data_IF_995587559782
#
_entry.id   IF_995587559782
#
_cell.length_a   1.000
_cell.length_b   1.000
_cell.length_c   1.000
_cell.angle_alpha   90.00
_cell.angle_beta   90.00
_cell.angle_gamma   90.00
#
_symmetry.space_group_name_H-M   'P 1'
#
loop_
_entity.id
_entity.type
_entity.pdbx_description
1 polymer ?
#
# COMPACT_ATOMS: atom_id res chain seq x y z
N UNK A 1 -29.64 -0.70 5.96
CA UNK A 1 -28.25 -1.66 6.07
C UNK A 1 -28.15 -2.97 5.50
N UNK A 2 -27.02 -2.82 4.85
CA UNK A 2 -26.73 -4.33 4.02
C UNK A 2 -26.58 -5.47 4.39
N UNK A 3 -27.50 -5.78 4.39
CA UNK A 3 -27.34 -7.54 5.09
C UNK A 3 -25.40 -8.23 4.53
N UNK A 4 -24.62 -7.87 5.48
CA UNK A 4 -23.77 -8.52 5.37
C UNK A 4 -23.28 -9.79 5.85
N UNK A 5 -24.46 -10.52 6.76
CA UNK A 5 -23.91 -11.78 7.21
C UNK A 5 -24.53 -12.60 5.67
N UNK A 6 -25.30 -12.27 5.12
CA UNK A 6 -26.14 -13.07 3.59
C UNK A 6 -24.56 -12.83 2.84
N UNK A 7 -24.30 -11.94 2.73
CA UNK A 7 -23.19 -11.53 1.70
C UNK A 7 -22.62 -12.62 2.04
N UNK A 8 -21.41 -12.63 3.55
CA UNK A 8 -20.50 -13.67 3.81
C UNK A 8 -20.51 -14.89 3.78
N UNK A 9 -21.85 -15.39 4.36
CA UNK A 9 -22.34 -16.60 3.60
C UNK A 9 -22.08 -17.26 2.28
N UNK A 10 -22.82 -16.21 1.15
CA UNK A 10 -22.40 -15.93 0.33
C UNK A 10 -21.15 -16.38 -0.92
N UNK A 11 -19.98 -15.65 -0.08
CA UNK A 11 -18.66 -15.46 0.05
C UNK A 11 -17.94 -16.55 0.43
N UNK A 12 -18.73 -17.30 1.16
CA UNK A 12 -17.76 -18.47 1.76
C UNK A 12 -18.01 -19.83 1.29
N UNK A 13 -19.45 -19.90 0.40
CA UNK A 13 -20.10 -21.01 0.42
C UNK A 13 -19.48 -20.80 -1.39
N UNK A 14 -18.68 -19.79 -2.28
CA UNK A 14 -18.16 -19.53 -3.25
C UNK A 14 -20.07 -19.45 -4.06
N UNK A 15 -20.52 -18.75 -3.83
CA UNK A 15 -21.60 -18.30 -4.73
C UNK A 15 -21.66 -17.54 -5.33
N UNK A 16 -23.10 -16.84 -5.78
CA UNK A 16 -22.21 -15.70 -6.86
C UNK A 16 -22.44 -14.68 -6.69
N UNK A 17 -21.47 -14.16 -6.34
CA UNK A 17 -21.79 -12.66 -6.07
C UNK A 17 -21.80 -11.28 -6.55
N UNK A 18 -21.74 -11.76 -8.22
CA UNK A 18 -22.31 -10.62 -9.43
C UNK A 18 -23.91 -10.28 -9.17
N UNK A 19 -24.73 -11.84 -9.43
CA UNK A 19 -25.88 -11.17 -9.05
C UNK A 19 -26.46 -10.86 -7.68
N UNK A 20 -25.68 -10.61 -6.38
CA UNK A 20 -25.58 -9.99 -5.55
C UNK A 20 -25.52 -8.44 -5.50
N UNK A 21 -24.40 -8.22 -6.19
CA UNK A 21 -24.09 -6.86 -6.36
C UNK A 21 -24.74 -6.53 -7.59
N UNK A 22 -25.02 -6.63 -8.66
CA UNK A 22 -25.95 -6.51 -9.58
C UNK A 22 -26.97 -5.81 -9.11
N UNK A 23 -28.19 -6.70 -8.37
CA UNK A 23 -29.31 -5.81 -6.99
C UNK A 23 -28.61 -5.17 -6.52
N UNK A 24 -27.81 -4.79 -5.59
CA UNK A 24 -27.35 -3.68 -4.81
C UNK A 24 -27.05 -2.22 -5.39
N UNK A 25 -26.17 -2.42 -6.79
CA UNK A 25 -25.39 -1.51 -7.04
C UNK A 25 -25.62 -1.03 -8.69
N UNK A 26 -25.80 0.14 -9.62
CA UNK A 26 -25.95 0.12 -10.58
C UNK A 26 -24.83 0.03 -11.47
N UNK A 27 -24.82 -0.39 -12.61
CA UNK A 27 -23.57 -0.85 -13.62
C UNK A 27 -22.92 0.80 -13.84
N UNK A 28 -21.91 1.01 -13.77
CA UNK A 28 -21.06 2.15 -14.16
C UNK A 28 -20.78 2.46 -15.58
N UNK A 29 -20.41 3.82 -15.64
CA UNK A 29 -20.36 4.23 -16.98
C UNK A 29 -18.99 4.55 -17.50
N UNK A 30 -18.41 4.57 -16.13
CA UNK A 30 -16.85 4.79 -16.30
C UNK A 30 -16.11 3.23 -16.14
N UNK A 31 -15.35 3.39 -17.07
CA UNK A 31 -14.78 1.78 -17.73
C UNK A 31 -13.09 2.32 -17.93
N UNK A 32 -12.60 1.51 -17.62
CA UNK A 32 -10.68 1.70 -17.48
C UNK A 32 -10.00 1.67 -18.62
N UNK A 33 -9.45 2.06 -19.02
CA UNK A 33 -8.85 2.55 -20.32
C UNK A 33 -8.30 1.22 -20.96
N UNK A 34 -8.83 1.17 -22.50
CA UNK A 34 -8.32 -0.54 -22.98
C UNK A 34 -9.33 -1.43 -22.71
N UNK A 35 -10.47 -1.69 -21.71
CA UNK A 35 -10.96 -2.16 -21.36
C UNK A 35 -12.63 -2.13 -21.11
N UNK A 36 -12.76 -1.61 -21.98
CA UNK A 36 -14.71 -1.41 -22.45
C UNK A 36 -15.57 -2.53 -21.40
N UNK A 37 -15.41 -4.11 -21.55
CA UNK A 37 -15.78 -4.62 -21.39
C UNK A 37 -15.75 -5.09 -19.64
N UNK A 38 -14.85 -4.23 -18.74
CA UNK A 38 -14.59 -4.50 -17.40
C UNK A 38 -15.31 -4.46 -16.76
N UNK A 39 -16.54 -5.31 -15.20
CA UNK A 39 -17.53 -5.39 -14.18
C UNK A 39 -17.22 -4.03 -13.60
N UNK A 40 -17.69 -3.16 -13.58
CA UNK A 40 -17.61 -1.70 -12.86
C UNK A 40 -19.21 -1.46 -12.36
N UNK A 41 -19.15 -1.35 -10.77
CA UNK A 41 -20.43 -0.86 -10.51
C UNK A 41 -20.28 0.49 -9.77
N UNK A 42 -21.70 1.14 -9.48
CA UNK A 42 -21.80 2.80 -9.42
C UNK A 42 -22.61 2.45 -8.13
N UNK A 43 -21.74 3.44 -6.74
CA UNK A 43 -22.87 3.77 -5.68
C UNK A 43 -22.48 5.03 -5.06
N UNK A 44 -23.24 4.74 -3.93
CA UNK A 44 -22.84 6.14 -2.63
C UNK A 44 -23.54 7.54 -3.47
N UNK A 45 -23.31 8.90 -3.29
CA UNK A 45 -23.73 9.97 -3.66
C UNK A 45 -23.16 10.32 -4.67
N UNK A 46 -23.53 10.60 -5.97
CA UNK A 46 -22.85 10.99 -7.25
C UNK A 46 -23.56 12.19 -7.34
N UNK A 47 -23.14 13.65 -6.62
CA UNK A 47 -23.90 14.53 -6.64
C UNK A 47 -22.90 15.87 -7.59
N UNK A 48 -21.39 15.73 -7.58
CA UNK A 48 -20.48 15.90 -8.19
C UNK A 48 -19.93 16.78 -7.36
N UNK A 49 -19.95 16.80 -5.94
CA UNK A 49 -19.44 17.70 -5.01
C UNK A 49 -17.75 17.13 -4.44
N UNK A 50 -17.88 15.57 -4.78
CA UNK A 50 -17.15 14.96 -3.99
C UNK A 50 -16.51 13.48 -5.24
N UNK A 51 -14.88 13.83 -5.98
CA UNK A 51 -14.86 12.93 -7.20
C UNK A 51 -14.79 11.30 -5.83
N UNK A 52 -15.00 10.70 -7.04
CA UNK A 52 -15.49 9.18 -6.46
C UNK A 52 -14.25 8.35 -6.61
N UNK A 53 -13.96 7.54 -5.50
CA UNK A 53 -12.73 6.84 -5.25
C UNK A 53 -12.88 4.91 -5.83
N UNK A 54 -12.31 4.53 -6.55
CA UNK A 54 -12.84 2.84 -6.80
C UNK A 54 -12.39 2.28 -5.64
N UNK A 55 -13.02 1.34 -5.48
CA UNK A 55 -12.80 0.38 -3.84
C UNK A 55 -12.74 -1.27 -4.33
N UNK A 56 -11.63 -1.55 -4.60
CA UNK A 56 -11.74 -3.14 -5.23
C UNK A 56 -12.26 -4.11 -3.77
N UNK A 57 -13.25 -4.70 -4.59
CA UNK A 57 -14.19 -5.42 -3.37
C UNK A 57 -13.17 -6.86 -3.76
N UNK A 58 -12.34 -7.08 -3.02
CA UNK A 58 -11.54 -8.19 -2.63
C UNK A 58 -12.00 -9.44 -1.66
N UNK A 59 -11.97 -10.24 -1.66
CA UNK A 59 -12.22 -11.09 -0.92
C UNK A 59 -12.44 -11.32 0.15
N UNK A 60 -12.73 -12.72 0.89
CA UNK A 60 -13.67 -12.71 2.68
C UNK A 60 -14.28 -11.40 3.39
N UNK A 61 -13.34 -11.19 4.34
CA UNK A 61 -13.51 -10.51 5.36
C UNK A 61 -13.28 -8.83 4.65
N UNK A 62 -12.49 -8.44 3.91
CA UNK A 62 -11.76 -7.39 3.44
C UNK A 62 -13.40 -6.85 2.38
N UNK A 63 -13.84 -7.80 2.00
CA UNK A 63 -15.16 -7.70 1.16
C UNK A 63 -15.97 -6.76 1.99
N UNK A 64 -16.31 -7.60 3.30
CA UNK A 64 -17.58 -7.42 4.28
C UNK A 64 -17.02 -5.82 4.73
N UNK A 65 -15.80 -5.75 5.32
CA UNK A 65 -15.34 -4.33 5.69
C UNK A 65 -15.20 -3.13 4.80
N UNK A 66 -15.31 -3.68 3.46
CA UNK A 66 -15.36 -2.14 2.60
C UNK A 66 -17.27 -2.28 2.19
N UNK A 67 -17.87 -2.88 1.97
CA UNK A 67 -19.09 -2.70 2.08
C UNK A 67 -19.98 -2.26 3.55
N UNK A 68 -19.36 -2.35 4.30
CA UNK A 68 -19.88 -1.74 5.91
C UNK A 68 -19.58 -0.38 5.60
N UNK A 69 -18.38 0.31 5.03
CA UNK A 69 -17.74 1.38 5.01
C UNK A 69 -18.06 1.87 4.44
N UNK A 70 -18.35 1.71 2.86
CA UNK A 70 -19.28 2.54 1.70
C UNK A 70 -20.51 2.89 2.18
N UNK A 71 -21.34 1.71 2.90
CA UNK A 71 -22.71 2.30 3.29
C UNK A 71 -22.47 3.23 4.29
N UNK A 72 -22.04 3.22 5.57
CA UNK A 72 -22.04 4.07 6.66
C UNK A 72 -21.19 5.38 5.86
N UNK A 73 -20.76 5.35 5.23
CA UNK A 73 -20.29 6.78 4.50
C UNK A 73 -21.04 7.43 3.64
N UNK A 74 -21.52 6.54 2.42
CA UNK A 74 -22.36 7.42 1.54
C UNK A 74 -21.67 8.20 0.46
N UNK A 75 -20.50 8.32 0.45
CA UNK A 75 -19.46 8.91 -0.68
C UNK A 75 -19.83 8.36 -1.76
N UNK A 76 -19.60 9.00 -2.91
CA UNK A 76 -19.50 8.27 -4.39
C UNK A 76 -18.03 7.37 -4.31
N UNK A 77 -18.87 6.17 -4.60
CA UNK A 77 -17.57 5.26 -5.38
C UNK A 77 -17.67 4.26 -6.41
N UNK A 78 -17.27 3.92 -7.18
CA UNK A 78 -16.89 2.86 -8.00
C UNK A 78 -16.40 1.67 -7.19
N UNK A 79 -17.30 0.49 -7.56
CA UNK A 79 -17.18 -1.14 -6.92
C UNK A 79 -16.45 -1.63 -7.96
N UNK A 80 -15.56 -2.60 -7.50
CA UNK A 80 -14.76 -3.47 -8.63
C UNK A 80 -14.60 -4.52 -7.87
N UNK A 81 -15.25 -5.81 -8.71
CA UNK A 81 -15.08 -7.07 -8.23
C UNK A 81 -13.57 -7.17 -8.68
N UNK A 82 -12.53 -7.38 -7.70
CA UNK A 82 -11.64 -7.86 -7.10
C UNK A 82 -11.50 -9.46 -7.04
N UNK A 83 -12.17 -10.18 -6.12
CA UNK A 83 -12.33 -11.15 -5.98
C UNK A 83 -12.16 -12.40 -7.17
N UNK A 84 -13.22 -12.15 -7.94
CA UNK A 84 -13.04 -12.91 -9.04
C UNK A 84 -11.61 -13.17 -9.81
N UNK A 85 -10.59 -12.20 -9.34
CA UNK A 85 -9.29 -12.99 -10.27
C UNK A 85 -8.90 -14.07 -9.02
N UNK A 86 -9.23 -13.71 -8.02
CA UNK A 86 -8.64 -15.10 -7.51
C UNK A 86 -9.71 -16.63 -7.35
N UNK A 87 -10.71 -16.64 -8.34
CA UNK A 87 -11.67 -17.51 -8.04
C UNK A 87 -10.82 -18.16 -9.55
N UNK A 88 -10.82 -19.20 -9.62
CA UNK A 88 -10.97 -19.87 -10.99
C UNK A 88 -11.79 -20.47 -11.53
N UNK A 89 -12.91 -20.15 -11.11
CA UNK A 89 -14.21 -20.71 -12.19
C UNK A 89 -14.97 -19.38 -12.81
N UNK A 90 -14.28 -17.96 -12.69
CA UNK A 90 -15.03 -16.88 -13.08
C UNK A 90 -13.96 -16.08 -14.66
N UNK A 91 -12.36 -16.55 -14.74
CA UNK A 91 -12.07 -16.53 -15.88
C UNK A 91 -11.57 -15.30 -16.48
N UNK A 92 -12.14 -13.93 -15.59
CA UNK A 92 -11.83 -12.74 -15.81
C UNK A 92 -10.32 -12.18 -15.90
N UNK A 93 -10.13 -11.30 -17.17
CA UNK A 93 -8.89 -11.10 -17.52
C UNK A 93 -8.17 -10.39 -16.05
N UNK A 94 -7.01 -10.61 -15.44
CA UNK A 94 -6.62 -10.93 -14.10
C UNK A 94 -5.82 -9.08 -14.39
N UNK A 95 -6.34 -8.19 -13.80
CA UNK A 95 -6.04 -6.93 -13.28
C UNK A 95 -5.51 -5.97 -14.00
N UNK A 96 -5.18 -6.66 -15.47
CA UNK A 96 -4.54 -5.41 -16.71
C UNK A 96 -5.00 -3.77 -16.47
N UNK A 97 -6.74 -4.06 -15.99
CA UNK A 97 -7.66 -3.01 -16.23
C UNK A 97 -7.59 -1.79 -14.85
N UNK A 98 -7.66 -2.97 -13.50
CA UNK A 98 -8.41 -2.05 -12.10
C UNK A 98 -6.97 -1.36 -12.51
N UNK A 99 -5.45 -1.57 -12.18
CA UNK A 99 -4.49 -0.24 -12.21
C UNK A 99 -4.44 1.01 -13.73
N UNK A 100 -5.66 0.93 -14.09
CA UNK A 100 -5.99 2.03 -15.34
C UNK A 100 -7.27 2.20 -15.03
N UNK A 101 -8.21 2.01 -13.60
CA UNK A 101 -9.20 3.25 -13.34
C UNK A 101 -8.50 4.71 -13.19
N UNK A 102 -9.28 5.94 -13.85
CA UNK A 102 -9.68 7.36 -14.23
C UNK A 102 -9.57 7.87 -12.77
N UNK A 103 -9.29 7.10 -11.37
CA UNK A 103 -9.82 7.62 -10.36
C UNK A 103 -9.10 7.54 -9.13
N UNK A 104 -8.29 8.08 -8.56
CA UNK A 104 -7.93 6.97 -7.17
C UNK A 104 -8.44 6.24 -6.74
N UNK A 105 -7.71 4.65 -6.17
CA UNK A 105 -8.72 3.80 -6.34
C UNK A 105 -8.00 3.07 -4.84
N UNK A 106 -8.97 2.64 -4.09
CA UNK A 106 -8.25 1.66 -2.73
C UNK A 106 -8.13 0.07 -3.28
N UNK A 107 -6.99 -0.51 -2.90
CA UNK A 107 -6.77 -2.09 -3.08
C UNK A 107 -6.40 -2.72 -1.50
N UNK A 108 -7.21 -3.72 -1.35
CA UNK A 108 -6.82 -4.39 -0.58
C UNK A 108 -5.98 -5.93 -0.67
N UNK A 109 -4.93 -6.09 -0.33
CA UNK A 109 -3.97 -7.25 -0.16
C UNK A 109 -4.44 -8.25 1.22
N UNK A 110 -5.04 -9.19 0.42
CA UNK A 110 -5.08 -10.70 1.40
C UNK A 110 -3.98 -11.33 1.35
N UNK A 111 -2.87 -11.38 3.06
CA UNK A 111 -2.04 -12.24 2.79
C UNK A 111 -2.35 -13.50 3.61
N UNK A 112 -2.99 -14.47 2.21
CA UNK A 112 -3.59 -15.71 3.04
C UNK A 112 -2.52 -16.90 2.29
N UNK A 113 -2.80 -18.32 2.51
CA UNK A 113 -2.74 -19.34 1.65
C UNK A 113 -4.34 -20.01 1.53
N UNK A 114 -4.82 -18.80 0.84
CA UNK A 114 -5.86 -18.94 0.10
C UNK A 114 -6.35 -20.05 -0.95
N UNK A 115 -7.06 -21.29 -0.22
CA UNK A 115 -7.47 -22.29 -1.29
C UNK A 115 -9.24 -21.90 -1.95
N UNK A 116 -9.05 -21.88 -3.26
CA UNK A 116 -9.95 -21.67 -3.82
C UNK A 116 -10.97 -22.95 -4.47
N UNK A 117 -12.23 -22.78 -4.89
CA UNK A 117 -12.57 -24.52 -5.59
C UNK A 117 -11.71 -24.39 -6.55
N UNK A 118 -11.18 -25.53 -6.97
CA UNK A 118 -10.46 -25.48 -8.57
C UNK A 118 -11.70 -25.50 -9.56
N UNK A 119 -12.76 -25.57 -9.29
CA UNK A 119 -14.05 -26.02 -10.59
C UNK A 119 -14.49 -27.81 -10.52
N UNK A 120 -13.58 -28.25 -9.91
CA UNK A 120 -13.60 -29.70 -9.91
C UNK A 120 -13.91 -30.80 -8.86
N UNK A 121 -14.08 -29.67 -7.50
CA UNK A 121 -14.43 -29.97 -6.13
C UNK A 121 -13.33 -30.50 -5.15
N UNK A 122 -11.92 -29.83 -6.05
CA UNK A 122 -10.81 -30.00 -5.10
C UNK A 122 -10.53 -28.94 -4.87
N UNK A 123 -9.21 -28.05 -3.88
CA UNK A 123 -9.06 -26.73 -3.22
C UNK A 123 -8.02 -26.62 -3.50
N UNK A 124 -7.41 -25.46 -4.34
CA UNK A 124 -6.21 -24.92 -5.02
C UNK A 124 -5.86 -23.91 -4.37
N UNK A 125 -4.60 -22.90 -4.41
CA UNK A 125 -3.95 -22.31 -4.43
C UNK A 125 -4.76 -21.17 -5.31
N UNK A 126 -5.21 -19.92 -4.92
CA UNK A 126 -5.59 -18.89 -5.64
C UNK A 126 -4.96 -18.62 -6.99
N UNK A 127 -5.35 -18.41 -7.75
CA UNK A 127 -3.83 -17.57 -9.17
C UNK A 127 -3.93 -15.88 -8.29
N UNK A 128 -2.88 -16.07 -8.54
CA UNK A 128 -2.73 -14.74 -7.94
C UNK A 128 -2.26 -13.83 -6.89
N UNK A 129 -1.51 -15.00 -6.21
CA UNK A 129 -1.06 -14.27 -5.03
C UNK A 129 0.22 -13.66 -5.60
N UNK A 130 0.64 -14.27 -6.68
CA UNK A 130 1.86 -13.69 -8.01
C UNK A 130 1.17 -12.51 -9.37
N UNK A 131 -0.03 -12.27 -9.11
CA UNK A 131 -0.72 -11.57 -9.83
C UNK A 131 -0.26 -9.94 -9.13
N UNK A 132 -0.34 -9.69 -7.96
CA UNK A 132 0.19 -7.90 -7.76
C UNK A 132 1.25 -7.78 -9.06
N UNK A 133 2.46 -8.34 -9.17
CA UNK A 133 3.79 -7.78 -9.94
C UNK A 133 2.98 -7.69 -11.30
N UNK A 134 2.23 -8.29 -12.04
CA UNK A 134 1.16 -7.98 -12.98
C UNK A 134 0.48 -6.90 -13.29
N UNK A 135 -0.04 -6.99 -12.32
CA UNK A 135 -0.91 -5.32 -11.95
C UNK A 135 0.38 -4.47 -11.52
N UNK A 136 1.01 -4.41 -11.11
CA UNK A 136 1.71 -3.38 -10.76
C UNK A 136 2.75 -2.83 -11.93
N UNK A 137 2.84 -3.89 -12.95
CA UNK A 137 3.52 -3.52 -14.22
C UNK A 137 2.65 -3.20 -15.30
N UNK A 138 1.64 -3.62 -15.38
CA UNK A 138 0.37 -3.37 -16.54
C UNK A 138 -0.06 -1.65 -16.05
N UNK A 139 -0.24 -1.46 -14.64
CA UNK A 139 -0.81 -0.12 -14.05
C UNK A 139 0.14 0.66 -14.09
N UNK A 140 1.45 0.56 -14.43
CA UNK A 140 2.57 0.98 -14.83
C UNK A 140 2.94 1.98 -13.04
N UNK A 141 2.87 1.29 -12.23
CA UNK A 141 3.21 1.41 -10.84
C UNK A 141 4.79 1.84 -10.72
N UNK A 142 5.33 2.42 -10.39
CA UNK A 142 6.43 2.91 -10.39
C UNK A 142 7.18 2.80 -8.90
N UNK A 143 6.60 2.96 -8.03
CA UNK A 143 6.82 2.75 -6.41
C UNK A 143 5.78 2.43 -5.31
N UNK A 144 5.67 2.00 -4.72
CA UNK A 144 4.92 1.60 -3.57
C UNK A 144 5.47 2.41 -2.27
N UNK A 145 4.91 3.42 -1.38
CA UNK A 145 5.09 4.36 -0.58
C UNK A 145 4.54 4.09 0.52
N UNK A 146 5.15 3.55 1.95
CA UNK A 146 4.84 2.83 2.90
C UNK A 146 5.69 3.88 4.28
N UNK A 147 4.86 4.37 5.31
CA UNK A 147 4.49 4.86 6.66
C UNK A 147 5.05 3.46 7.47
N UNK A 148 5.97 3.97 8.32
CA UNK A 148 6.44 3.03 9.85
C UNK A 148 6.66 4.18 10.63
N UNK A 149 5.31 4.82 11.42
CA UNK A 149 5.84 5.52 11.90
C UNK A 149 6.79 6.80 11.97
N UNK A 150 8.32 7.02 12.35
CA UNK A 150 9.05 7.98 12.28
C UNK A 150 9.70 7.53 10.74
N UNK A 151 10.07 6.42 10.08
CA UNK A 151 10.16 5.76 8.78
C UNK A 151 9.27 5.74 7.59
N UNK A 152 9.67 6.35 6.19
CA UNK A 152 9.00 6.13 5.41
C UNK A 152 9.56 5.04 4.50
N UNK A 153 9.15 4.72 3.61
CA UNK A 153 9.67 3.38 2.60
C UNK A 153 9.53 3.42 1.21
N UNK A 154 9.90 4.23 0.92
CA UNK A 154 9.51 4.36 -1.04
C UNK A 154 10.60 3.08 -1.69
N UNK A 155 9.76 2.10 -1.55
CA UNK A 155 9.93 0.46 -3.04
C UNK A 155 9.69 1.18 -4.21
N UNK A 156 10.98 1.00 -4.51
CA UNK A 156 10.46 1.80 -6.72
C UNK A 156 10.25 -0.14 -6.69
N UNK A 157 9.44 0.27 -7.92
CA UNK A 157 8.81 -1.20 -8.22
C UNK A 157 8.64 -1.42 -9.68
N UNK A 158 8.27 -2.07 -10.75
CA UNK A 158 9.23 -3.49 -10.33
C UNK A 158 10.47 -3.17 -10.14
N UNK A 159 11.15 -3.63 -9.69
CA UNK A 159 12.90 -3.82 -9.42
C UNK A 159 13.42 -4.78 -8.49
N UNK A 160 14.16 -5.62 -8.69
CA UNK A 160 14.70 -6.34 -8.24
C UNK A 160 16.16 -6.46 -8.32
N UNK A 161 16.84 -6.40 -7.21
CA UNK A 161 18.41 -6.17 -7.17
C UNK A 161 19.06 -7.38 -7.38
N UNK A 162 18.62 -8.36 -7.48
CA UNK A 162 19.82 -9.46 -7.44
C UNK A 162 19.28 -10.36 -8.80
N UNK A 163 18.22 -10.12 -9.55
CA UNK A 163 17.89 -10.87 -10.57
C UNK A 163 18.58 -10.83 -11.96
N UNK A 164 19.99 -11.56 -12.22
CA UNK A 164 20.91 -11.23 -12.92
C UNK A 164 21.71 -12.06 -13.79
N UNK A 165 21.54 -12.36 -14.98
CA UNK A 165 22.92 -13.13 -15.86
C UNK A 165 23.11 -12.12 -16.57
N UNK A 166 24.67 -11.89 -16.30
CA UNK A 166 25.34 -10.87 -16.33
C UNK A 166 25.64 -10.88 -17.89
N UNK A 167 25.38 -12.15 -18.66
CA UNK A 167 26.33 -12.07 -19.98
C UNK A 167 25.10 -11.60 -20.89
N UNK A 168 24.02 -11.05 -20.15
CA UNK A 168 22.60 -10.48 -21.23
C UNK A 168 22.11 -9.06 -20.29
N UNK A 169 22.74 -8.93 -19.24
CA UNK A 169 22.65 -7.44 -18.46
C UNK A 169 23.02 -6.14 -19.68
N UNK A 170 21.81 -5.61 -20.14
CA UNK A 170 22.05 -4.39 -20.92
C UNK A 170 20.58 -3.42 -20.66
N UNK A 171 20.69 -2.28 -21.05
CA UNK A 171 19.59 -1.12 -20.93
C UNK A 171 19.51 -0.94 -22.55
N UNK A 172 17.72 -1.55 -22.79
CA UNK A 172 17.58 -1.47 -24.46
C UNK A 172 17.42 0.16 -24.23
N UNK A 173 18.03 0.55 -25.40
CA UNK A 173 18.10 2.60 -26.01
C UNK A 173 16.86 2.71 -26.61
N UNK A 174 15.84 1.95 -26.69
CA UNK A 174 14.03 1.92 -27.38
C UNK A 174 13.37 2.40 -26.09
N UNK A 175 13.49 1.36 -25.54
CA UNK A 175 12.48 0.91 -24.33
C UNK A 175 12.82 1.44 -22.42
N UNK A 176 14.11 1.91 -22.33
CA UNK A 176 14.93 1.82 -21.46
C UNK A 176 14.72 0.69 -20.55
N UNK A 177 14.35 -0.05 -20.84
CA UNK A 177 14.54 -1.64 -20.16
C UNK A 177 15.55 -2.18 -19.64
N UNK A 178 15.43 -2.32 -18.31
CA UNK A 178 17.15 -3.55 -18.11
C UNK A 178 16.76 -4.35 -18.24
N UNK A 179 17.54 -5.39 -18.86
CA UNK A 179 17.70 -6.39 -19.38
C UNK A 179 17.89 -7.10 -18.54
N UNK A 180 17.39 -7.99 -17.57
CA UNK A 180 17.56 -8.88 -16.84
C UNK A 180 16.71 -9.92 -16.78
N UNK A 181 16.45 -10.61 -15.42
CA UNK A 181 15.23 -12.00 -15.53
C UNK A 181 13.96 -11.18 -15.70
N UNK A 182 14.09 -10.29 -15.25
CA UNK A 182 12.46 -9.66 -14.94
C UNK A 182 12.34 -8.40 -16.06
N UNK A 183 13.15 -7.89 -16.53
CA UNK A 183 13.13 -6.76 -17.45
C UNK A 183 12.38 -5.22 -16.83
N UNK A 184 13.42 -4.72 -15.51
CA UNK A 184 13.04 -3.85 -14.88
C UNK A 184 13.04 -2.85 -15.72
N UNK A 185 11.85 -2.00 -15.49
CA UNK A 185 11.96 -0.64 -16.44
C UNK A 185 12.29 0.58 -16.00
N UNK A 186 13.38 1.09 -16.35
CA UNK A 186 14.62 1.65 -16.30
C UNK A 186 14.22 3.45 -16.07
N UNK A 187 12.68 3.71 -16.59
CA UNK A 187 12.11 4.72 -16.66
C UNK A 187 11.32 5.10 -15.62
N UNK A 188 10.24 4.16 -14.79
CA UNK A 188 10.06 3.64 -13.80
C UNK A 188 10.56 3.80 -12.12
N UNK A 189 12.34 3.60 -12.52
CA UNK A 189 13.44 4.16 -11.58
C UNK A 189 13.62 5.65 -11.68
N UNK A 190 13.75 6.01 -12.52
CA UNK A 190 13.55 7.55 -12.94
C UNK A 190 12.81 8.33 -11.44
N UNK A 191 11.35 7.72 -11.85
CA UNK A 191 10.11 8.33 -11.18
C UNK A 191 10.27 8.15 -10.22
N UNK A 192 10.61 7.08 -9.63
CA UNK A 192 10.67 7.04 -8.34
C UNK A 192 11.74 7.24 -7.46
N UNK A 193 12.70 7.32 -8.35
CA UNK A 193 13.63 8.26 -7.45
C UNK A 193 13.68 9.69 -7.67
N UNK A 194 12.95 10.33 -8.39
CA UNK A 194 12.37 11.92 -8.37
C UNK A 194 11.53 12.04 -7.19
N UNK A 195 10.05 11.01 -7.31
CA UNK A 195 9.25 11.30 -5.96
C UNK A 195 10.29 11.52 -4.73
N UNK A 196 11.01 10.27 -4.46
CA UNK A 196 11.89 9.93 -3.38
C UNK A 196 12.57 11.36 -2.77
N UNK A 197 13.09 12.16 -4.11
CA UNK A 197 14.20 13.26 -3.75
C UNK A 197 12.51 14.34 -3.23
N UNK A 198 11.39 14.68 -3.82
CA UNK A 198 10.68 15.43 -4.11
C UNK A 198 10.21 15.60 -2.37
N UNK A 199 10.11 14.13 -1.84
CA UNK A 199 9.46 13.99 -0.50
C UNK A 199 10.41 14.53 0.32
N UNK A 200 11.57 13.59 0.27
CA UNK A 200 12.77 14.46 1.38
C UNK A 200 12.79 15.94 1.16
N UNK A 201 12.86 16.59 0.12
CA UNK A 201 12.69 18.29 -0.23
C UNK A 201 11.65 18.78 1.12
N UNK A 202 10.00 18.37 0.46
CA UNK A 202 8.99 18.76 1.05
C UNK A 202 8.93 18.78 2.26
N UNK A 203 9.34 17.24 2.98
CA UNK A 203 9.26 17.42 4.57
C UNK A 203 10.31 17.59 4.97
N UNK A 204 11.32 17.58 4.98
CA UNK A 204 12.67 17.80 5.63
C UNK A 204 13.32 17.13 5.91
N UNK A 205 12.53 15.75 5.86
CA UNK A 205 12.81 14.24 6.26
C UNK A 205 14.40 13.81 6.02
N UNK A 206 15.43 13.25 6.76
CA UNK A 206 16.69 12.76 6.51
C UNK A 206 16.09 11.72 5.09
N UNK A 207 16.61 12.04 3.99
CA UNK A 207 16.91 11.14 3.24
C UNK A 207 17.41 9.83 3.19
N UNK A 208 17.27 8.81 2.91
CA UNK A 208 18.13 7.31 3.07
C UNK A 208 18.53 6.86 1.81
N UNK A 209 19.28 6.53 1.20
CA UNK A 209 19.32 5.28 -0.48
C UNK A 209 19.97 4.19 0.07
N UNK A 210 19.32 2.90 -0.05
CA UNK A 210 19.16 1.72 0.05
C UNK A 210 19.84 0.49 -1.20
N UNK A 211 20.56 1.04 -1.96
CA UNK A 211 20.82 -0.20 -2.92
C UNK A 211 22.75 -0.31 -2.75
N UNK A 212 22.66 -1.75 -3.65
CA UNK A 212 23.94 -2.06 -3.86
C UNK A 212 24.64 -1.78 -4.74
N UNK A 213 25.15 -0.78 -5.70
CA UNK A 213 25.55 -0.11 -7.16
C UNK A 213 27.34 -1.12 -6.97
N UNK A 214 27.59 -1.28 -6.24
CA UNK A 214 28.79 -2.39 -6.73
C UNK A 214 28.65 -3.95 -7.09
N UNK A 215 27.46 -4.49 -6.19
CA UNK A 215 27.04 -6.02 -6.33
C UNK A 215 26.15 -6.31 -7.13
N UNK A 216 25.00 -5.60 -7.16
CA UNK A 216 23.67 -5.48 -8.21
C UNK A 216 23.74 -4.52 -9.65
N UNK A 217 23.75 -4.90 -10.36
CA UNK A 217 23.99 -4.21 -11.61
C UNK A 217 22.40 -2.91 -11.83
N UNK A 218 21.23 -3.88 -11.00
CA UNK A 218 20.29 -3.12 -11.54
C UNK A 218 19.77 -2.07 -10.53
N UNK A 219 20.84 -1.99 -9.28
CA UNK A 219 21.34 -1.34 -8.10
C UNK A 219 22.16 -0.64 -8.56
N UNK A 220 22.54 -0.69 -9.49
CA UNK A 220 23.89 -0.10 -10.56
C UNK A 220 22.99 1.10 -11.02
N UNK A 221 22.43 1.02 -11.81
CA UNK A 221 21.18 1.63 -12.58
C UNK A 221 20.79 2.41 -11.97
N UNK A 222 19.66 1.92 -10.88
CA UNK A 222 18.85 2.83 -9.75
C UNK A 222 19.53 3.73 -9.02
N UNK A 223 20.84 3.56 -8.60
CA UNK A 223 21.66 4.54 -7.75
C UNK A 223 22.32 5.44 -8.90
N UNK A 224 22.90 5.07 -10.21
CA UNK A 224 23.10 6.37 -10.79
C UNK A 224 22.04 7.23 -11.67
N UNK A 225 20.61 6.63 -11.76
CA UNK A 225 19.73 7.66 -11.96
C UNK A 225 19.55 8.34 -10.85
N UNK A 226 19.50 7.66 -9.37
CA UNK A 226 19.68 8.82 -8.11
C UNK A 226 20.57 9.83 -7.99
N UNK A 227 22.14 9.60 -8.61
CA UNK A 227 22.93 10.31 -8.81
C UNK A 227 23.26 11.28 -10.04
N UNK A 228 22.40 10.85 -10.89
CA UNK A 228 22.27 12.15 -11.81
C UNK A 228 20.85 12.75 -11.45
N UNK A 229 20.02 12.44 -11.20
CA UNK A 229 19.01 13.30 -10.22
C UNK A 229 19.48 14.49 -8.79
N UNK A 230 20.62 14.20 -8.53
CA UNK A 230 21.20 15.12 -7.54
C UNK A 230 21.68 16.29 -8.01
N UNK A 231 22.15 16.35 -9.61
CA UNK A 231 22.95 16.94 -10.35
C UNK A 231 22.59 18.03 -9.99
N UNK A 232 23.57 19.24 -9.83
CA UNK A 232 22.59 20.85 -10.03
C UNK A 232 21.49 20.94 -9.27
N UNK A 233 20.97 20.03 -8.28
CA UNK A 233 20.16 20.30 -7.02
C UNK A 233 20.69 20.98 -5.38
N UNK A 234 20.60 21.50 -4.55
CA UNK A 234 20.71 22.08 -3.43
C UNK A 234 20.82 20.65 -2.23
N UNK A 235 20.82 19.57 -2.93
CA UNK A 235 20.82 18.26 -1.21
C UNK A 235 22.16 18.42 -1.07
N UNK A 236 22.13 18.08 -0.15
CA UNK A 236 23.58 17.84 0.63
C UNK A 236 23.60 16.38 1.20
N UNK A 237 24.96 15.67 0.17
CA UNK A 237 24.89 13.98 0.23
C UNK A 237 25.41 14.32 0.91
N UNK A 238 25.25 13.31 2.65
CA UNK A 238 26.47 12.96 3.35
C UNK A 238 27.39 11.60 3.41
N UNK A 239 26.76 10.67 3.81
CA UNK A 239 27.71 9.70 3.31
C UNK A 239 27.44 9.09 2.21
N UNK A 240 28.41 8.90 0.72
CA UNK A 240 28.60 8.68 -0.26
C UNK A 240 28.75 7.16 -0.24
N UNK A 241 28.31 6.87 -1.61
CA UNK A 241 29.06 5.23 -2.36
C UNK A 241 30.28 5.99 -2.45
N UNK A 242 31.19 4.53 -2.37
CA UNK A 242 32.81 4.64 -2.85
C UNK A 242 32.85 5.15 -3.93
N UNK A 243 32.05 4.78 -5.23
CA UNK A 243 31.85 4.63 -6.74
C UNK A 243 30.75 5.54 -7.06
N UNK A 244 31.24 6.73 -8.24
CA UNK A 244 30.01 7.69 -8.24
C UNK A 244 28.70 6.60 -9.54
N UNK A 245 27.98 5.86 -9.52
CA UNK A 245 27.80 4.90 -9.86
C UNK A 245 26.94 5.02 -11.60
N UNK A 246 26.57 6.83 -11.46
CA UNK A 246 26.51 7.07 -12.45
C UNK A 246 27.36 7.27 -13.67
N UNK A 247 28.63 7.62 -12.91
CA UNK A 247 29.80 7.52 -13.93
C UNK A 247 30.11 5.93 -14.38
N UNK A 248 29.94 5.00 -13.51
CA UNK A 248 30.57 3.44 -13.50
C UNK A 248 29.25 3.24 -15.11
N UNK A 249 27.97 3.68 -14.73
CA UNK A 249 26.73 2.62 -15.89
C UNK A 249 26.69 3.97 -16.79
N UNK A 250 27.43 5.08 -17.26
CA UNK A 250 27.34 6.24 -17.91
C UNK A 250 26.03 5.80 -19.14
N UNK A 251 26.81 4.96 -19.97
CA UNK A 251 26.46 4.46 -21.15
C UNK A 251 24.76 4.39 -21.16
N UNK A 252 24.41 3.28 -19.98
CA UNK A 252 23.52 2.61 -19.88
C UNK A 252 22.48 3.63 -19.28
N UNK A 253 22.77 4.23 -18.16
CA UNK A 253 21.77 5.62 -17.24
C UNK A 253 21.58 6.57 -18.63
N UNK A 254 22.23 7.36 -19.64
CA UNK A 254 22.43 8.12 -20.66
C UNK A 254 20.69 7.79 -20.95
N UNK A 255 20.81 5.92 -22.10
CA UNK A 255 20.04 5.35 -22.94
C UNK A 255 18.43 5.55 -22.26
N UNK A 256 18.72 5.61 -20.42
CA UNK A 256 16.89 5.79 -19.88
C UNK A 256 17.12 6.99 -19.82
N UNK A 257 17.94 8.02 -19.58
CA UNK A 257 17.81 9.86 -19.65
C UNK A 257 17.31 10.05 -20.80
N UNK A 258 17.45 9.86 -21.81
CA UNK A 258 17.18 10.13 -23.02
C UNK A 258 15.64 10.17 -23.65
N UNK A 259 15.22 8.94 -22.86
CA UNK A 259 13.54 8.37 -22.81
C UNK A 259 12.72 9.52 -22.15
N UNK A 260 13.14 9.82 -21.17
CA UNK A 260 12.60 11.07 -19.98
C UNK A 260 12.29 12.22 -21.07
N UNK A 261 10.77 12.52 -20.45
CA UNK A 261 10.78 14.19 -20.80
C UNK A 261 11.59 15.04 -20.18
N UNK A 262 12.06 16.02 -21.38
CA UNK A 262 12.95 17.14 -21.59
C UNK A 262 12.86 17.95 -20.50
N UNK A 263 12.00 18.12 -19.57
CA UNK A 263 11.34 18.85 -18.41
C UNK A 263 11.44 17.88 -17.14
N UNK A 264 11.99 16.97 -17.35
CA UNK A 264 11.45 16.10 -15.86
C UNK A 264 12.35 16.29 -15.09
N UNK A 265 13.64 17.13 -15.36
CA UNK A 265 14.33 17.94 -13.49
C UNK A 265 13.89 19.13 -13.54
N UNK A 266 12.42 20.25 -14.16
CA UNK A 266 12.45 21.09 -13.75
C UNK A 266 11.71 21.63 -12.80
N UNK A 267 12.27 22.64 -11.82
CA UNK A 267 12.49 23.12 -10.11
C UNK A 267 13.19 22.21 -9.58
N UNK A 268 13.51 21.15 -9.77
CA UNK A 268 14.83 20.47 -9.35
C UNK A 268 15.89 21.16 -8.93
N UNK A 269 16.22 22.05 -8.79
CA UNK A 269 17.64 23.19 -9.14
C UNK A 269 17.17 23.89 -7.56
N UNK A 270 15.85 24.14 -7.29
CA UNK A 270 15.56 24.41 -6.23
C UNK A 270 15.37 23.49 -4.77
N UNK A 271 15.65 22.04 -5.28
CA UNK A 271 15.26 21.45 -4.02
C UNK A 271 16.53 20.81 -3.38
N UNK A 272 16.17 20.89 -1.85
CA UNK A 272 17.26 20.78 -1.42
C UNK A 272 17.07 19.60 0.13
N UNK A 273 18.20 19.44 0.64
CA UNK A 273 18.10 18.32 2.13
C UNK A 273 18.53 17.27 2.11
N UNK A 274 18.74 16.74 3.15
CA UNK A 274 20.05 15.85 3.37
C UNK A 274 19.75 14.19 2.66
N UNK A 275 20.57 14.00 2.25
CA UNK A 275 21.10 12.36 1.68
C UNK A 275 21.86 11.78 2.35
N UNK A 276 21.71 10.28 2.22
CA UNK A 276 22.93 9.40 3.11
C UNK A 276 22.83 8.27 2.17
N UNK A 277 23.78 7.95 1.33
CA UNK A 277 23.68 6.25 0.68
C UNK A 277 24.37 5.81 1.39
N UNK A 278 23.51 4.80 1.27
CA UNK A 278 24.10 3.12 2.12
C UNK A 278 23.86 2.34 1.78
N UNK A 279 24.65 1.16 1.65
CA UNK A 279 24.09 -0.49 1.52
C UNK A 279 22.95 -0.60 1.97
N UNK A 280 22.09 -1.88 1.26
CA UNK A 280 20.92 -2.53 1.46
C UNK A 280 21.37 -3.03 2.81
N UNK A 281 22.09 -3.75 3.39
CA UNK A 281 22.32 -4.53 3.90
C UNK A 281 23.04 -3.79 5.68
N UNK A 282 23.16 -2.29 5.42
CA UNK A 282 23.56 -1.25 6.33
C UNK A 282 22.01 -0.62 6.47
N UNK A 283 21.03 -0.31 6.15
CA UNK A 283 19.99 -0.09 6.10
C UNK A 283 19.33 -0.51 7.01
N UNK A 284 19.12 -1.83 7.16
CA UNK A 284 18.80 -2.96 8.34
C UNK A 284 19.06 -2.34 9.40
N UNK A 285 19.96 -2.33 9.67
CA UNK A 285 20.25 -1.69 10.93
C UNK A 285 20.14 -0.39 11.35
N UNK A 286 20.49 0.66 10.50
CA UNK A 286 20.08 1.90 10.90
C UNK A 286 18.39 2.37 10.84
N UNK A 287 17.71 1.40 10.18
CA UNK A 287 16.17 2.06 10.72
C UNK A 287 16.28 1.43 12.22
N UNK A 288 16.75 0.49 12.33
CA UNK A 288 16.32 0.43 13.49
C UNK A 288 16.45 1.84 14.83
N UNK A 289 17.79 2.19 14.53
CA UNK A 289 18.15 3.18 14.98
C UNK A 289 17.63 4.40 14.70
N UNK A 290 16.78 4.42 13.42
CA UNK A 290 15.82 5.63 13.30
C UNK A 290 14.65 5.65 14.52
N UNK A 291 14.24 4.34 14.09
CA UNK A 291 13.09 3.92 14.76
C UNK A 291 13.40 4.50 16.50
N UNK A 292 14.28 3.76 17.04
CA UNK A 292 14.76 3.54 18.34
C UNK A 292 14.64 5.62 18.91
N UNK A 293 15.46 6.10 17.86
CA UNK A 293 15.79 7.98 18.24
C UNK A 293 14.34 8.54 17.64
N UNK A 294 13.64 8.28 17.09
CA UNK A 294 12.05 8.82 16.54
C UNK A 294 12.68 9.87 15.54
N UNK A 295 13.78 9.50 14.73
CA UNK A 295 13.91 10.35 13.52
C UNK A 295 13.52 9.72 12.18
N UNK A 296 12.47 11.21 11.95
CA UNK A 296 11.85 11.21 11.00
C UNK A 296 12.81 11.16 9.27
N UNK A 297 12.80 10.13 8.70
CA UNK A 297 13.47 9.45 7.41
C UNK A 297 12.28 8.37 6.71
N UNK A 298 13.33 8.92 5.30
CA UNK A 298 12.27 8.37 3.87
C UNK A 298 13.70 7.78 3.30
N UNK A 299 13.04 6.54 3.38
CA UNK A 299 13.92 5.69 2.67
C UNK A 299 14.16 5.13 1.00
N UNK A 300 14.65 5.33 0.08
CA UNK A 300 14.85 4.51 -1.03
C UNK A 300 15.40 3.34 -1.29
N UNK A 301 14.56 2.20 -1.40
CA UNK A 301 14.61 1.01 -1.74
C UNK A 301 14.43 0.17 -3.41
N UNK A 302 14.75 -0.96 -3.44
CA UNK A 302 13.99 -1.68 -4.59
C UNK A 302 12.80 -2.25 -4.09
N UNK A 303 12.55 -3.17 -4.73
CA UNK A 303 11.24 -3.73 -4.70
C UNK A 303 11.65 -4.88 -3.60
N UNK A 304 12.84 -5.88 -3.61
CA UNK A 304 12.95 -6.76 -3.29
C UNK A 304 13.56 -6.32 -1.38
N UNK A 305 14.07 -5.77 -1.55
CA UNK A 305 15.33 -5.42 -0.21
C UNK A 305 14.26 -4.32 0.32
N UNK A 306 13.39 -3.19 -0.41
CA UNK A 306 12.35 -2.68 0.13
C UNK A 306 10.99 -3.23 0.92
N UNK A 307 10.74 -4.60 0.48
CA UNK A 307 9.81 -5.63 1.27
C UNK A 307 10.34 -6.16 2.36
N UNK A 308 11.90 -6.41 2.77
CA UNK A 308 12.54 -7.00 3.36
C UNK A 308 12.35 -6.33 4.81
N UNK A 309 12.48 -4.86 4.49
CA UNK A 309 13.26 -3.63 5.00
C UNK A 309 11.22 -3.33 5.75
N UNK A 310 10.69 -3.25 5.19
CA UNK A 310 8.90 -2.70 5.38
C UNK A 310 8.73 -4.27 6.33
N UNK A 311 8.86 -5.73 6.19
CA UNK A 311 8.52 -6.31 6.76
C UNK A 311 9.39 -6.38 8.13
N UNK A 312 10.84 -6.42 8.57
CA UNK A 312 11.46 -5.99 9.26
C UNK A 312 10.76 -4.87 10.43
N UNK A 313 10.47 -3.59 9.59
CA UNK A 313 9.40 -2.48 10.15
C UNK A 313 8.07 -2.96 10.64
N UNK A 314 7.10 -3.87 10.13
CA UNK A 314 6.39 -4.29 10.58
C UNK A 314 5.81 -4.96 11.90
N UNK A 315 7.02 -5.53 12.19
CA UNK A 315 7.37 -7.21 13.46
C UNK A 315 7.98 -6.37 14.49
N UNK A 316 8.83 -5.21 13.94
CA UNK A 316 10.21 -4.63 14.86
C UNK A 316 9.79 -4.39 16.48
N UNK A 317 8.54 -3.80 16.34
CA UNK A 317 7.80 -3.48 17.69
C UNK A 317 7.80 -4.41 18.75
N UNK A 318 7.20 -5.38 18.37
CA UNK A 318 6.56 -6.07 19.56
C UNK A 318 8.29 -6.79 20.21
N UNK A 319 9.12 -7.49 19.16
CA UNK A 319 10.73 -7.82 19.93
C UNK A 319 11.23 -6.59 20.73
N UNK A 320 11.05 -5.11 20.37
CA UNK A 320 11.81 -3.96 21.10
C UNK A 320 10.71 -3.96 22.40
N UNK A 321 9.63 -4.09 22.54
CA UNK A 321 8.61 -3.80 23.72
C UNK A 321 9.65 -5.51 24.69
N UNK A 322 9.19 -6.40 24.01
CA UNK A 322 9.68 -7.59 24.91
C UNK A 322 11.15 -7.59 25.24
N UNK A 323 11.88 -6.97 24.80
CA UNK A 323 13.45 -7.06 25.33
C UNK A 323 13.26 -5.97 26.06
N UNK A 324 12.53 -4.58 26.52
CA UNK A 324 12.32 -3.86 27.45
C UNK A 324 12.02 -4.18 28.46
N UNK A 325 10.91 -4.81 28.30
CA UNK A 325 10.33 -5.65 29.21
C UNK A 325 11.20 -6.92 30.38
N UNK A 326 12.14 -7.22 29.23
CA UNK A 326 13.26 -8.49 29.52
C UNK A 326 14.05 -7.49 30.81
N UNK A 327 14.48 -6.34 30.14
CA UNK A 327 15.51 -5.45 30.84
C UNK A 327 14.82 -4.77 32.34
N UNK A 328 13.62 -4.40 32.37
CA UNK A 328 12.82 -3.85 33.22
C UNK A 328 12.72 -4.63 34.18
N UNK A 329 12.26 -6.05 34.04
CA UNK A 329 12.19 -7.41 34.57
C UNK A 329 13.37 -7.32 35.44
N UNK A 330 14.53 -7.72 35.18
CA UNK A 330 15.97 -7.89 35.61
C UNK A 330 16.42 -6.89 36.33
N UNK A 331 16.11 -5.59 36.59
CA UNK A 331 16.36 -4.32 37.03
C UNK A 331 15.11 -4.28 38.27
N UNK A 332 14.06 -5.11 38.41
CA UNK A 332 13.31 -5.67 39.41
C UNK A 332 12.11 -4.36 39.15
N UNK A 333 11.86 -4.25 38.14
CA UNK A 333 10.73 -3.07 37.80
C UNK A 333 9.43 -3.84 37.32
N UNK A 334 8.16 -3.61 38.02
CA UNK A 334 6.67 -4.56 36.58
C UNK A 334 6.56 -3.20 35.78
N UNK A 335 7.02 -3.03 34.77
CA UNK A 335 6.38 -2.22 33.94
C UNK A 335 5.61 -2.65 32.65
N UNK A 336 4.20 -1.97 32.44
CA UNK A 336 3.92 -2.37 30.95
C UNK A 336 4.46 -2.09 29.84
N UNK A 337 5.38 -2.37 29.31
CA UNK A 337 5.83 -1.90 27.98
C UNK A 337 5.14 -1.08 26.73
N UNK A 338 3.68 -1.58 26.63
CA UNK A 338 3.54 -1.13 25.68
C UNK A 338 2.69 0.38 26.15
N UNK A 339 2.39 0.23 27.68
CA UNK A 339 2.35 2.18 27.91
C UNK A 339 3.41 2.60 27.87
N UNK A 340 4.75 1.74 28.41
CA UNK A 340 5.72 2.97 28.18
C UNK A 340 5.98 3.54 27.10
N UNK A 341 5.83 2.70 25.85
CA UNK A 341 6.08 2.35 24.48
C UNK A 341 5.45 4.28 24.09
N UNK A 342 3.83 4.05 24.67
CA UNK A 342 2.80 4.84 23.59
C UNK A 342 3.52 6.21 24.70
N UNK A 343 3.42 6.36 25.80
CA UNK A 343 3.91 7.02 26.82
C UNK A 343 5.41 7.75 26.11
N UNK A 344 6.11 7.25 25.32
CA UNK A 344 7.41 7.67 24.75
C UNK A 344 6.88 8.12 23.60
N UNK A 345 5.54 8.24 23.02
CA UNK A 345 5.44 8.73 21.75
C UNK A 345 5.37 7.76 20.57
N UNK A 346 5.85 6.81 20.23
CA UNK A 346 5.82 5.94 19.85
C UNK A 346 4.71 5.57 19.08
N UNK A 347 4.90 5.63 17.94
CA UNK A 347 3.32 5.61 17.14
C UNK A 347 3.36 4.39 16.23
N UNK A 348 4.87 3.85 16.18
CA UNK A 348 4.61 2.46 15.35
C UNK A 348 3.77 1.08 16.22
N UNK A 349 2.74 0.76 15.46
CA UNK A 349 2.40 -0.42 16.51
C UNK A 349 3.11 -1.91 15.79
N UNK A 350 2.29 -3.27 15.72
CA UNK A 350 2.54 -3.88 14.85
C UNK A 350 2.15 -3.62 13.27
N UNK A 351 2.45 -4.21 12.16
CA UNK A 351 2.62 -3.48 10.97
C UNK A 351 1.50 -4.46 10.36
N UNK A 352 0.35 -4.59 10.84
CA UNK A 352 -1.01 -5.32 10.42
C UNK A 352 -1.99 -4.11 9.82
N UNK A 353 -1.72 -2.90 10.45
CA UNK A 353 -2.49 -1.82 10.48
C UNK A 353 -2.06 -0.97 9.47
N UNK A 354 -0.95 -1.36 8.40
CA UNK A 354 -0.52 -0.21 7.69
C UNK A 354 -0.69 -0.01 6.22
N UNK A 355 -0.96 1.51 6.02
CA UNK A 355 -1.48 1.68 4.68
C UNK A 355 -0.24 1.92 3.68
N UNK A 356 -0.50 2.09 2.72
CA UNK A 356 0.38 2.40 1.83
C UNK A 356 -0.13 3.12 0.46
N UNK A 357 1.05 3.76 -0.27
CA UNK A 357 0.08 4.48 -1.45
C UNK A 357 1.36 4.23 -3.00
N UNK A 358 0.32 3.61 -3.65
CA UNK A 358 1.17 2.88 -5.10
C UNK A 358 0.90 4.07 -5.98
N UNK A 359 2.03 4.45 -6.67
CA UNK A 359 2.26 5.51 -7.34
C UNK A 359 2.41 5.59 -8.32
N UNK A 360 1.73 5.68 -9.98
CA UNK A 360 1.57 5.25 -11.04
C UNK A 360 2.07 6.61 -12.13
N UNK A 361 2.65 5.70 -13.23
CA UNK A 361 3.41 6.40 -14.18
C UNK A 361 2.51 7.23 -15.16
N UNK A 362 1.17 7.23 -14.75
CA UNK A 362 0.11 8.01 -15.75
C UNK A 362 -1.05 7.46 -14.45
N UNK A 363 -2.31 8.17 -14.60
CA UNK A 363 -3.19 8.33 -13.31
C UNK A 363 -2.91 8.76 -11.96
N UNK A 364 -4.61 8.68 -11.33
CA UNK A 364 -4.19 9.15 -9.85
C UNK A 364 -3.51 8.09 -8.63
N UNK A 365 -3.10 7.90 -7.77
CA UNK A 365 -2.34 6.94 -7.08
C UNK A 365 -3.46 5.75 -7.02
N UNK A 366 -2.68 4.60 -6.31
CA UNK A 366 -3.83 3.36 -5.71
C UNK A 366 -3.63 3.06 -4.08
N UNK A 367 -4.38 3.28 -3.43
CA UNK A 367 -4.18 3.54 -1.97
C UNK A 367 -4.31 2.02 -1.33
N UNK A 368 -3.10 1.36 -0.92
CA UNK A 368 -3.13 -0.49 -0.29
C UNK A 368 -2.83 -0.52 1.35
N UNK A 369 -3.58 -1.75 1.02
CA UNK A 369 -3.53 -2.02 1.98
C UNK A 369 -3.82 -3.76 2.73
N UNK A 370 -3.22 -4.10 3.64
CA UNK A 370 -2.37 -5.41 3.84
C UNK A 370 -3.31 -5.99 4.90
N UNK A 371 -4.27 -7.06 5.03
CA UNK A 371 -5.30 -7.63 5.69
C UNK A 371 -4.82 -9.03 6.13
N UNK A 372 -3.93 -9.12 6.78
CA UNK A 372 -3.07 -10.18 6.45
C UNK A 372 -3.96 -11.63 7.79
N UNK A 373 -5.33 -11.13 8.00
CA UNK A 373 -6.32 -12.60 8.46
C UNK A 373 -7.45 -12.62 8.54
N UNK A 374 -7.63 -12.16 6.85
CA UNK A 374 -9.32 -11.89 6.71
C UNK A 374 -9.73 -12.89 6.30
N UNK A 375 -9.22 -14.02 5.90
CA UNK A 375 -9.78 -15.53 5.70
C UNK A 375 -10.15 -15.91 7.47
N UNK A 376 -9.46 -16.22 8.02
CA UNK A 376 -9.96 -15.63 10.00
C UNK A 376 -10.96 -15.19 10.46
N UNK A 377 -10.93 -14.07 9.50
CA UNK A 377 -11.91 -13.03 10.50
C UNK A 377 -13.43 -13.70 9.86
N UNK A 378 -13.37 -13.70 8.36
CA UNK A 378 -14.73 -14.54 7.96
C UNK A 378 -15.33 -15.59 8.77
N UNK A 379 -14.57 -16.44 9.08
CA UNK A 379 -14.99 -18.00 9.95
C UNK A 379 -15.28 -17.26 11.10
N UNK A 380 -14.75 -16.30 11.84
CA UNK A 380 -15.00 -15.94 13.02
C UNK A 380 -16.47 -15.33 13.38
N UNK A 381 -16.82 -14.39 11.62
CA UNK A 381 -17.79 -13.90 11.85
C UNK A 381 -18.88 -14.69 11.85
N UNK A 382 -18.96 -15.74 10.74
CA UNK A 382 -19.56 -17.13 9.95
C UNK A 382 -20.52 -17.87 11.38
N UNK A 383 -19.03 -18.12 12.62
CA UNK A 383 -19.12 -19.15 13.58
C UNK A 383 -19.49 -17.96 14.38
N UNK A 384 -20.35 -16.68 14.96
CA UNK A 384 -21.16 -16.11 15.69
C UNK A 384 -20.28 -15.83 16.92
N UNK A 385 -19.20 -16.27 16.64
CA UNK A 385 -17.95 -16.10 17.92
C UNK A 385 -16.58 -15.43 17.73
N UNK A 386 -16.85 -14.16 17.31
CA UNK A 386 -15.40 -13.13 17.14
C UNK A 386 -13.99 -13.34 17.84
N UNK A 387 -14.28 -13.16 19.13
CA UNK A 387 -13.59 -12.91 20.18
C UNK A 387 -12.91 -14.79 20.77
N UNK A 388 -13.39 -15.98 19.86
CA UNK A 388 -13.19 -17.41 19.55
C UNK A 388 -12.82 -18.05 21.18
N UNK A 389 -13.54 -17.77 22.16
CA UNK A 389 -13.84 -18.00 23.25
C UNK A 389 -13.07 -16.53 24.27
N UNK A 390 -12.98 -15.69 23.96
CA UNK A 390 -12.92 -14.27 24.48
C UNK A 390 -10.66 -14.48 24.46
N UNK A 391 -10.39 -15.07 23.67
CA UNK A 391 -8.76 -15.24 23.47
C UNK A 391 -8.78 -14.18 22.29
N UNK A 392 -9.79 -13.71 21.77
CA UNK A 392 -9.38 -12.46 20.54
C UNK A 392 -10.12 -11.25 20.72
N UNK A 393 -9.73 -10.27 20.22
CA UNK A 393 -10.94 -9.22 19.85
C UNK A 393 -11.44 -9.07 19.21
N UNK A 394 -12.74 -8.77 19.26
CA UNK A 394 -13.62 -8.75 17.57
C UNK A 394 -12.56 -7.48 16.96
N UNK A 395 -13.52 -7.88 15.72
CA UNK A 395 -12.65 -6.91 14.58
C UNK A 395 -12.78 -5.74 14.74
N UNK A 396 -11.73 -4.68 14.34
CA UNK A 396 -12.12 -3.25 13.92
C UNK A 396 -12.16 -2.83 12.99
N UNK A 397 -13.21 -2.45 12.29
CA UNK A 397 -13.26 -1.82 11.22
C UNK A 397 -12.49 -0.50 10.31
N UNK A 398 -11.95 0.18 12.14
CA UNK A 398 -11.32 1.14 11.62
C UNK A 398 -10.76 1.33 10.63
N UNK A 399 -9.18 0.27 10.49
CA UNK A 399 -8.53 0.05 9.03
C UNK A 399 -9.29 0.30 7.90
N UNK A 400 -10.30 -0.36 7.48
CA UNK A 400 -10.79 -0.09 6.02
C UNK A 400 -11.11 1.48 6.36
N UNK A 401 -11.92 2.40 7.42
CA UNK A 401 -12.28 3.62 7.63
C UNK A 401 -10.92 4.34 6.78
N UNK A 402 -9.99 4.37 7.76
CA UNK A 402 -8.35 4.70 7.82
C UNK A 402 -7.89 5.11 6.12
N UNK A 403 -8.00 3.60 5.63
CA UNK A 403 -7.42 3.46 4.35
C UNK A 403 -8.51 4.39 2.92
N UNK A 404 -9.77 4.20 3.47
CA UNK A 404 -10.77 5.19 2.70
C UNK A 404 -10.73 6.50 2.78
N UNK A 405 -10.36 7.14 3.91
CA UNK A 405 -10.41 8.73 4.57
C UNK A 405 -9.20 9.33 3.63
N UNK A 406 -8.35 8.32 3.49
CA UNK A 406 -7.07 8.71 3.08
C UNK A 406 -7.04 8.97 1.82
N UNK A 407 -7.73 8.17 0.86
CA UNK A 407 -7.50 7.54 -0.79
C UNK A 407 -8.85 9.05 -1.04
N UNK A 408 -9.81 9.25 -0.07
CA UNK A 408 -11.11 10.41 -0.54
C UNK A 408 -10.41 11.70 0.18
N UNK A 409 -9.41 11.67 0.80
CA UNK A 409 -8.23 13.26 1.17
C UNK A 409 -8.27 13.34 0.21
N UNK A 410 -7.03 12.27 -0.89
CA UNK A 410 -5.83 12.57 -1.85
C UNK A 410 -7.18 13.08 -3.17
N UNK A 411 -8.24 11.92 -3.54
CA UNK A 411 -8.78 12.13 -4.86
C UNK A 411 -9.61 13.77 -4.30
N UNK A 412 -9.51 14.33 -3.18
CA UNK A 412 -10.25 15.79 -3.32
C UNK A 412 -9.53 16.37 -2.09
N UNK A 413 -8.17 16.94 -2.60
CA UNK A 413 -7.83 17.38 -1.64
C UNK A 413 -7.27 18.81 -1.41
N UNK A 414 -8.53 19.35 -2.04
CA UNK A 414 -8.83 21.12 -2.16
C UNK A 414 -10.34 21.05 -1.30
N UNK A 415 -10.64 20.40 -1.15
CA UNK A 415 -12.63 19.84 -0.42
C UNK A 415 -11.73 20.04 1.27
N UNK A 416 -11.79 21.29 1.95
CA UNK A 416 -12.03 21.01 3.07
C UNK A 416 -12.70 20.80 4.25
N UNK A 417 -14.68 20.85 3.58
CA UNK A 417 -15.61 20.10 4.29
C UNK A 417 -15.34 18.87 4.00
N UNK A 418 -15.36 17.92 3.19
CA UNK A 418 -15.25 16.99 3.08
C UNK A 418 -14.20 16.21 4.35
N UNK A 419 -13.19 17.04 4.33
CA UNK A 419 -12.20 16.91 5.43
C UNK A 419 -12.62 17.06 6.74
N UNK A 420 -13.23 17.81 6.84
CA UNK A 420 -13.60 17.91 8.64
C UNK A 420 -14.74 16.54 8.66
N UNK A 421 -15.64 16.91 7.78
CA UNK A 421 -16.70 15.74 7.93
C UNK A 421 -16.02 14.46 8.14
N UNK A 422 -14.97 13.73 7.49
CA UNK A 422 -14.07 12.34 7.45
C UNK A 422 -13.65 12.69 8.81
N UNK A 423 -12.84 13.41 9.57
CA UNK A 423 -12.35 13.91 10.79
C UNK A 423 -13.10 13.78 11.87
N UNK A 424 -14.31 14.21 11.77
CA UNK A 424 -15.47 14.03 12.27
C UNK A 424 -16.20 12.53 12.53
N UNK A 425 -15.88 11.89 11.58
CA UNK A 425 -16.62 10.32 11.50
C UNK A 425 -15.61 9.38 12.48
N UNK A 426 -14.36 9.57 12.00
CA UNK A 426 -12.74 9.03 12.89
C UNK A 426 -13.44 9.32 14.00
N UNK A 427 -13.72 10.16 14.09
CA UNK A 427 -13.94 10.62 16.34
C UNK A 427 -15.09 9.85 16.82
N UNK A 428 -16.29 9.50 15.64
CA UNK A 428 -17.46 8.67 16.36
C UNK A 428 -17.17 7.18 15.97
N UNK A 429 -16.48 6.91 15.29
CA UNK A 429 -15.65 5.69 14.71
C UNK A 429 -14.83 5.18 16.50
N UNK A 430 -13.92 6.02 17.23
CA UNK A 430 -13.64 6.18 18.29
C UNK A 430 -14.12 6.32 19.77
N UNK A 431 -15.37 6.80 19.24
CA UNK A 431 -16.49 6.40 20.26
C UNK A 431 -17.19 5.09 20.52
N UNK A 432 -17.27 4.78 19.51
CA UNK A 432 -18.22 3.24 19.35
C UNK A 432 -17.03 1.88 19.75
N UNK A 433 -15.55 2.42 19.19
CA UNK A 433 -14.59 1.27 19.47
C UNK A 433 -14.12 1.90 20.70
N UNK A 434 -14.39 2.78 21.63
CA UNK A 434 -13.91 2.94 23.32
C UNK A 434 -14.52 1.63 23.98
N UNK A 435 -13.16 1.21 24.64
CA UNK A 435 -13.48 0.31 25.65
C UNK A 435 -13.79 -1.12 25.77
N UNK A 436 -14.63 -1.79 25.89
CA UNK A 436 -15.18 -3.04 24.82
C UNK A 436 -15.68 -3.15 23.76
N UNK A 437 -15.08 -3.47 22.78
CA UNK A 437 -15.44 -3.42 21.56
C UNK A 437 -16.39 -4.68 21.21
N UNK A 438 -17.33 -3.76 20.38
CA UNK A 438 -18.63 -4.38 19.88
C UNK A 438 -18.36 -5.55 18.94
N UNK A 439 -18.58 -6.49 18.77
CA UNK A 439 -18.92 -7.34 17.04
C UNK A 439 -19.27 -6.81 16.10
N UNK A 440 -18.86 -7.41 14.96
CA UNK A 440 -18.74 -6.51 13.77
C UNK A 440 -19.89 -6.11 13.27
N UNK A 441 -21.10 -6.59 13.28
CA UNK A 441 -22.02 -6.43 12.91
C UNK A 441 -23.27 -5.59 13.76
N UNK A 442 -22.78 -5.46 15.30
CA UNK A 442 -23.40 -4.28 16.39
C UNK A 442 -22.45 -3.47 16.12
N UNK A 443 -21.24 -3.25 15.36
CA UNK A 443 -20.33 -2.37 15.42
C UNK A 443 -20.68 -1.64 14.13
N UNK A 444 -21.10 -2.09 13.14
CA UNK A 444 -22.09 -1.85 11.94
C UNK A 444 -22.70 -1.01 12.16
N UNK A 445 -24.12 -1.42 12.81
CA UNK A 445 -25.13 -0.70 13.26
C UNK A 445 -24.92 0.17 14.29
N UNK A 446 -24.10 -0.08 15.28
CA UNK A 446 -23.74 1.66 15.75
C UNK A 446 -23.11 2.86 14.97
N UNK A 447 -22.63 2.35 14.17
CA UNK A 447 -21.58 3.20 13.04
C UNK A 447 -22.68 3.96 12.26
N UNK A 448 -24.00 3.19 11.82
CA UNK A 448 -24.86 3.17 10.86
C UNK A 448 -25.96 4.54 12.24
N UNK A 449 -26.05 3.98 13.19
CA UNK A 449 -26.81 5.22 14.27
C UNK A 449 -25.78 6.18 14.44
N UNK A 450 -24.39 6.46 15.07
CA UNK A 450 -23.89 7.68 14.96
C UNK A 450 -23.31 8.16 13.48
N UNK A 451 -23.40 8.12 12.41
CA UNK A 451 -22.65 8.56 11.71
C UNK A 451 -24.28 9.14 10.77
N UNK A 452 -23.84 10.05 9.94
CA UNK A 452 -24.90 10.60 9.12
C UNK A 452 -24.40 10.70 7.74
N UNK A 453 -24.76 9.85 6.83
CA UNK A 453 -23.56 9.50 5.43
C UNK A 453 -23.73 10.99 5.26
N UNK A 454 -22.38 11.22 4.04
CA UNK A 454 -22.49 12.04 3.64
C UNK A 454 -23.37 12.61 2.29
N UNK A 455 -23.69 13.62 2.48
CA UNK A 455 -25.32 14.75 1.60
C UNK A 455 -26.45 14.13 2.41
N UNK A 456 -26.47 13.72 3.49
CA UNK A 456 -27.68 13.06 3.84
C UNK A 456 -28.58 14.34 4.67
#
# INVERSE_FOLDING_TARGET
MIDLMSIARTEADGGDLFSVFDGMFEASDVKPDGSPDAVVWKGGNHDGSVNPVAHSLTDAYALLGTLAAIDILGLPYYAVPMWSQYRHDTELASLSWFGNMPCTSIKWSTAGDAYVNDGKGGKVVVMGKSANAPLRTQAGVYCNVRPYGPVTVVRCMPCLPYSQNKAVFDVDPKTGHVHSEMNSPGIQMAYANRLFLRMVHETGHLGRVATKPTQAMEDGINAGLHSWLLQGTKFEVGRKYAVDPYEEHKERIDRIIGLLPSDFKDGMENWGGRIEQHIADTNYGLLLWDLIEKRETIVLATDLDGDRLTDLLADVSDPLRMFGGLVANHLGKDVDMRQVWEDMGYTTGNGRDMTSVMYRMDGPPIHEQTLGSADAMLLRLLDGDESMGGTKQPYDPRIHFVLIRDAYLDANSDNSELRQWLDSTLDKFDEVYAGTRPGFLEGYAALKEAITPWGA
#
